data_IF_216154523969
#
_entry.id   IF_216154523969
#
_cell.length_a   1.000
_cell.length_b   1.000
_cell.length_c   1.000
_cell.angle_alpha   90.00
_cell.angle_beta   90.00
_cell.angle_gamma   90.00
#
_symmetry.space_group_name_H-M   'P 1'
#
loop_
_entity.id
_entity.type
_entity.pdbx_description
1 polymer ?
#
# COMPACT_ATOMS: atom_id res chain seq x y z
N UNK A 1 -14.67 6.44 20.35
CA UNK A 1 -14.61 4.65 20.05
C UNK A 1 -13.47 3.70 21.28
N UNK A 2 -12.01 4.77 21.34
CA UNK A 2 -11.46 4.03 22.37
C UNK A 2 -10.85 4.80 24.25
N UNK A 3 -11.84 4.85 25.20
CA UNK A 3 -12.30 5.57 25.76
C UNK A 3 -11.13 5.48 27.07
N UNK A 4 -10.19 5.02 26.96
CA UNK A 4 -9.18 4.44 27.88
C UNK A 4 -7.90 4.97 26.81
N UNK A 5 -7.89 5.06 25.98
CA UNK A 5 -6.77 5.71 24.90
C UNK A 5 -5.93 6.63 25.26
N UNK A 6 -4.59 6.79 25.78
CA UNK A 6 -3.29 7.83 26.02
C UNK A 6 -2.61 7.63 25.66
N UNK A 7 -2.33 6.33 24.37
CA UNK A 7 -1.47 6.70 23.27
C UNK A 7 -1.51 6.13 22.25
N UNK A 8 -0.90 6.80 20.86
CA UNK A 8 -0.83 5.94 19.27
C UNK A 8 0.45 5.72 19.55
N UNK A 9 0.99 4.72 19.21
CA UNK A 9 1.91 4.23 18.79
C UNK A 9 2.30 3.82 17.53
N UNK A 10 2.54 4.76 16.48
CA UNK A 10 3.03 4.83 15.15
C UNK A 10 4.08 3.89 14.54
N UNK A 11 3.78 3.14 13.47
CA UNK A 11 5.34 2.14 12.59
C UNK A 11 4.74 2.35 11.46
N UNK A 12 6.26 1.81 11.16
CA UNK A 12 6.52 2.08 9.25
C UNK A 12 7.02 1.23 8.48
N UNK A 13 6.86 0.42 8.10
CA UNK A 13 7.59 -1.09 7.60
C UNK A 13 8.00 -1.13 5.70
N UNK A 14 9.22 -0.58 5.72
CA UNK A 14 9.82 -0.61 4.26
C UNK A 14 8.89 -1.48 3.88
N UNK A 15 8.66 -1.38 2.26
CA UNK A 15 8.60 -2.41 1.22
C UNK A 15 9.22 -2.59 0.18
N UNK A 16 9.62 -1.40 -0.29
CA UNK A 16 10.49 -1.31 -1.80
C UNK A 16 11.12 -2.56 -1.90
N UNK A 17 10.68 -2.94 -3.66
CA UNK A 17 11.62 -3.51 -4.17
C UNK A 17 11.83 -3.17 -5.60
N UNK A 18 12.87 -2.83 -5.99
CA UNK A 18 12.96 -2.42 -7.60
C UNK A 18 12.11 -3.55 -8.75
N UNK A 19 11.98 -2.49 -9.51
CA UNK A 19 10.59 -3.43 -10.47
C UNK A 19 11.57 -4.04 -11.22
N UNK A 20 11.35 -5.18 -11.33
CA UNK A 20 12.00 -6.22 -12.28
C UNK A 20 11.79 -5.66 -14.17
N UNK A 21 12.85 -6.04 -14.91
CA UNK A 21 12.20 -5.43 -16.29
C UNK A 21 10.97 -6.29 -16.73
N UNK A 22 10.38 -5.64 -17.79
CA UNK A 22 9.57 -6.06 -18.66
C UNK A 22 9.80 -7.25 -19.31
N UNK A 23 8.78 -8.28 -19.00
CA UNK A 23 8.92 -10.15 -20.05
C UNK A 23 8.85 -9.36 -21.25
N UNK A 24 9.56 -9.59 -22.59
CA UNK A 24 9.58 -9.55 -24.04
C UNK A 24 8.69 -10.27 -24.41
N UNK A 25 8.26 -10.05 -25.61
CA UNK A 25 7.07 -10.75 -26.13
C UNK A 25 5.84 -11.57 -25.43
N UNK A 26 5.60 -10.94 -24.36
CA UNK A 26 4.83 -11.48 -23.12
C UNK A 26 3.19 -10.28 -23.35
N UNK A 27 2.27 -10.45 -22.91
CA UNK A 27 1.10 -9.51 -22.61
C UNK A 27 1.31 -9.56 -21.44
N UNK A 28 1.56 -8.74 -20.54
CA UNK A 28 1.79 -8.30 -19.05
C UNK A 28 1.36 -7.20 -18.68
N UNK A 29 0.36 -7.47 -17.54
CA UNK A 29 0.76 -6.09 -16.49
C UNK A 29 1.21 -5.84 -15.27
N UNK A 30 1.21 -4.31 -15.06
CA UNK A 30 2.26 -3.96 -13.89
C UNK A 30 1.02 -4.07 -12.93
N UNK A 31 2.22 -4.38 -11.62
CA UNK A 31 1.57 -4.66 -10.56
C UNK A 31 2.05 -3.59 -9.58
N UNK A 32 1.76 -2.52 -8.71
CA UNK A 32 2.19 -1.92 -7.58
C UNK A 32 2.87 -2.44 -7.01
N UNK A 33 4.07 -2.09 -6.11
CA UNK A 33 5.01 -2.45 -5.60
C UNK A 33 4.71 -2.68 -4.01
N UNK A 34 4.03 -1.82 -3.60
CA UNK A 34 2.89 -2.66 -2.21
C UNK A 34 2.33 -3.94 -2.43
N UNK A 35 1.94 -4.13 -3.38
CA UNK A 35 1.16 -5.51 -3.16
C UNK A 35 1.99 -6.65 -4.17
N UNK A 36 3.32 -6.57 -3.93
CA UNK A 36 4.36 -7.32 -4.35
C UNK A 36 4.69 -8.97 -3.17
N UNK A 37 4.79 -9.75 -3.38
CA UNK A 37 5.32 -10.83 -2.25
C UNK A 37 3.33 -11.21 -1.45
N UNK A 38 4.18 -11.73 -0.30
CA UNK A 38 2.63 -11.74 0.85
C UNK A 38 1.96 -10.27 1.15
N UNK A 39 0.84 -10.80 1.34
CA UNK A 39 -0.07 -10.15 1.83
C UNK A 39 0.79 -9.00 3.12
N UNK A 40 0.13 -8.19 2.93
CA UNK A 40 1.33 -7.14 4.03
C UNK A 40 0.24 -7.21 5.22
N UNK A 41 -1.28 -7.44 5.31
CA UNK A 41 -2.04 -7.31 6.13
C UNK A 41 -1.37 -8.41 7.39
N UNK A 42 -1.22 -9.26 6.66
CA UNK A 42 -0.82 -10.85 7.40
C UNK A 42 0.59 -10.54 7.68
N UNK A 43 1.38 -10.25 6.90
CA UNK A 43 2.73 -10.37 7.77
C UNK A 43 2.71 -8.78 8.56
N UNK A 44 2.11 -7.86 8.73
CA UNK A 44 2.47 -6.75 9.56
C UNK A 44 1.41 -6.73 10.70
N UNK A 45 0.19 -7.61 10.54
CA UNK A 45 -0.25 -8.27 11.85
C UNK A 45 0.42 -9.46 12.66
N UNK A 46 1.07 -10.17 11.96
CA UNK A 46 2.19 -11.15 13.04
C UNK A 46 2.92 -10.48 13.69
N UNK A 47 3.74 -9.08 13.03
CA UNK A 47 5.02 -8.25 13.92
C UNK A 47 4.10 -7.68 14.68
N UNK A 48 3.06 -6.55 14.57
CA UNK A 48 2.16 -6.48 15.54
C UNK A 48 2.42 -6.98 16.78
N UNK A 49 1.20 -8.56 17.11
CA UNK A 49 1.48 -9.51 17.74
C UNK A 49 2.58 -9.76 18.46
N UNK A 50 3.51 -9.96 17.47
CA UNK A 50 4.58 -9.78 18.39
C UNK A 50 5.42 -8.56 19.43
N UNK A 51 4.93 -7.51 19.04
CA UNK A 51 5.50 -6.24 19.49
C UNK A 51 4.51 -5.83 20.87
N UNK A 52 3.39 -6.37 20.56
CA UNK A 52 2.09 -6.54 21.77
C UNK A 52 2.50 -6.84 22.92
N UNK A 53 2.99 -8.41 22.94
CA UNK A 53 3.41 -9.27 23.35
C UNK A 53 4.70 -9.05 24.52
N UNK A 54 5.80 -8.05 23.18
CA UNK A 54 6.75 -7.49 24.11
C UNK A 54 6.57 -6.62 24.99
N UNK A 55 5.73 -5.53 24.92
CA UNK A 55 5.22 -4.91 25.43
C UNK A 55 4.60 -5.03 26.67
N UNK A 56 3.51 -5.78 26.61
CA UNK A 56 2.88 -6.11 27.88
C UNK A 56 3.92 -7.52 28.72
N UNK A 57 5.54 -7.88 28.37
CA UNK A 57 6.64 -8.24 29.12
C UNK A 57 7.29 -7.25 30.09
N UNK A 58 7.34 -6.36 28.98
CA UNK A 58 8.10 -4.98 29.51
C UNK A 58 7.43 -4.30 30.49
N UNK A 59 5.83 -3.93 30.42
CA UNK A 59 5.35 -2.98 31.61
C UNK A 59 4.63 -4.07 32.62
N UNK A 60 5.30 -5.62 32.66
CA UNK A 60 4.70 -6.18 33.80
C UNK A 60 3.36 -6.82 33.69
N UNK A 61 2.47 -6.52 32.69
CA UNK A 61 1.14 -6.66 32.37
C UNK A 61 0.86 -8.15 32.28
N UNK A 62 1.88 -8.65 31.20
CA UNK A 62 1.63 -10.48 31.08
C UNK A 62 1.03 -11.00 32.30
N UNK A 63 -0.02 -11.69 32.18
CA UNK A 63 -0.28 -12.73 32.85
C UNK A 63 -0.95 -11.85 34.16
N UNK A 64 -1.09 -10.81 34.47
CA UNK A 64 -2.04 -9.76 35.77
C UNK A 64 -2.85 -9.18 35.86
N UNK A 65 -2.50 -7.62 34.58
CA UNK A 65 -3.73 -6.97 34.44
C UNK A 65 -3.43 -6.23 32.80
N UNK A 66 -4.89 -6.26 32.67
CA UNK A 66 -5.13 -5.85 31.37
C UNK A 66 -5.06 -5.26 30.77
N UNK A 67 -3.42 -4.57 30.21
CA UNK A 67 -2.82 -3.46 29.37
C UNK A 67 -4.09 -3.46 28.17
N UNK A 68 -4.33 -2.36 28.22
CA UNK A 68 -5.05 -2.27 26.69
C UNK A 68 -4.23 -1.71 25.76
N UNK A 69 -4.61 -2.61 24.37
CA UNK A 69 -3.79 -2.60 23.04
C UNK A 69 -4.21 -3.13 22.10
N UNK A 70 -4.69 -2.39 20.79
CA UNK A 70 -5.57 -2.75 20.03
C UNK A 70 -4.68 -2.13 18.67
N UNK A 71 -4.17 -2.90 17.81
CA UNK A 71 -3.57 -3.15 16.88
C UNK A 71 -4.02 -2.81 15.25
N UNK A 72 -3.66 -2.13 14.33
CA UNK A 72 -4.45 -1.65 13.30
C UNK A 72 -3.38 -1.53 12.05
N UNK A 73 -3.84 -2.47 10.84
CA UNK A 73 -2.82 -2.29 10.00
C UNK A 73 -4.40 -1.99 8.67
N UNK A 74 -4.58 -0.96 8.38
CA UNK A 74 -5.26 -0.52 6.77
C UNK A 74 -6.61 -0.77 6.83
N UNK A 75 -7.55 -1.71 7.50
CA UNK A 75 -8.57 -2.39 7.72
C UNK A 75 -9.36 -1.93 8.77
N UNK A 76 -8.45 -0.69 9.51
CA UNK A 76 -9.09 -0.34 11.02
C UNK A 76 -10.00 1.02 10.76
N UNK A 77 -10.82 1.40 11.51
CA UNK A 77 -11.40 2.89 11.97
C UNK A 77 -10.30 3.80 12.45
N UNK A 78 -9.15 3.60 12.01
CA UNK A 78 -8.16 4.43 11.93
C UNK A 78 -7.79 5.57 10.82
N UNK A 79 -7.26 6.66 11.27
CA UNK A 79 -6.70 7.17 10.17
C UNK A 79 -5.17 7.63 10.82
N UNK A 80 -4.64 6.04 9.94
CA UNK A 80 -2.98 5.67 10.07
C UNK A 80 -2.27 6.68 10.04
N UNK A 81 -2.18 7.36 8.75
CA UNK A 81 -1.55 8.34 8.31
C UNK A 81 -1.49 9.55 8.69
N UNK A 82 -2.69 9.64 9.38
CA UNK A 82 -2.33 11.32 10.25
C UNK A 82 -1.74 10.84 11.62
N UNK A 83 -1.82 9.75 12.56
CA UNK A 83 -1.15 9.64 13.34
C UNK A 83 -0.06 9.28 13.63
N UNK A 84 0.73 9.32 12.40
CA UNK A 84 2.07 8.69 11.87
C UNK A 84 2.35 9.60 11.87
N UNK A 85 1.80 11.10 11.01
CA UNK A 85 2.24 12.42 10.88
C UNK A 85 2.46 13.28 12.26
N UNK A 86 1.88 12.46 13.18
CA UNK A 86 1.92 13.39 14.82
C UNK A 86 2.85 12.79 15.27
N UNK A 87 3.05 11.71 15.06
CA UNK A 87 4.26 10.57 15.85
C UNK A 87 5.53 11.08 15.08
N UNK A 88 5.52 12.04 14.07
CA UNK A 88 7.03 12.49 13.73
C UNK A 88 7.63 11.12 12.46
N UNK A 89 6.85 10.42 11.92
CA UNK A 89 7.44 9.34 10.93
C UNK A 89 7.61 10.09 9.51
N UNK A 90 6.60 10.86 9.64
CA UNK A 90 6.99 11.87 8.06
C UNK A 90 5.89 12.70 7.80
N UNK A 91 6.37 13.60 6.50
CA UNK A 91 5.38 14.95 6.08
C UNK A 91 4.20 14.21 4.81
N UNK A 92 3.29 14.60 5.15
CA UNK A 92 2.33 14.69 3.45
C UNK A 92 2.63 15.53 2.46
N UNK A 93 2.67 14.22 1.39
CA UNK A 93 3.30 14.92 0.01
C UNK A 93 2.30 15.23 -0.53
N UNK A 94 2.64 16.08 -1.96
CA UNK A 94 1.32 16.51 -2.79
C UNK A 94 0.57 15.09 -3.82
N UNK A 95 1.42 14.17 -3.63
CA UNK A 95 1.12 13.03 -4.25
C UNK A 95 0.16 11.86 -2.89
N UNK A 96 -0.39 12.88 -1.97
CA UNK A 96 -0.74 12.44 -0.53
C UNK A 96 -0.29 11.13 -0.14
N UNK A 97 0.81 10.65 0.03
CA UNK A 97 1.40 9.61 0.95
C UNK A 97 2.17 10.55 2.09
N UNK A 98 2.27 9.84 2.78
CA UNK A 98 3.25 9.82 3.73
C UNK A 98 4.65 9.59 3.46
N UNK A 99 5.76 10.66 3.85
CA UNK A 99 6.71 10.91 3.00
C UNK A 99 7.74 10.72 4.35
N UNK A 100 8.42 9.25 4.72
CA UNK A 100 9.46 9.02 5.77
C UNK A 100 11.15 10.12 5.13
N UNK A 101 11.38 9.97 6.11
CA UNK A 101 12.90 10.45 6.11
C UNK A 101 13.56 9.55 5.32
N UNK A 102 14.07 8.08 5.60
CA UNK A 102 14.81 7.22 5.55
C UNK A 102 14.45 6.26 4.68
N UNK A 103 13.08 6.17 4.23
CA UNK A 103 12.26 5.16 2.99
C UNK A 103 11.32 5.96 1.97
N UNK A 104 11.31 7.67 2.19
CA UNK A 104 10.28 7.93 1.48
C UNK A 104 8.94 7.55 1.39
N UNK A 105 8.10 7.42 0.24
CA UNK A 105 6.80 6.72 0.87
C UNK A 105 6.38 5.15 0.72
N UNK A 106 7.93 4.73 0.66
CA UNK A 106 8.04 3.13 0.25
C UNK A 106 7.76 2.48 1.60
N UNK A 107 6.11 2.54 2.61
CA UNK A 107 6.73 2.16 3.78
C UNK A 107 4.76 1.71 3.79
N UNK A 108 4.57 0.93 4.42
CA UNK A 108 2.96 0.34 5.07
C UNK A 108 2.92 1.34 6.27
N UNK A 109 1.68 1.78 6.83
CA UNK A 109 1.69 2.04 7.97
C UNK A 109 0.93 1.00 9.07
N UNK A 110 1.43 1.09 10.07
CA UNK A 110 0.61 0.49 11.17
C UNK A 110 0.57 0.99 12.68
N UNK A 111 -0.64 0.80 13.59
CA UNK A 111 -0.95 1.65 14.54
C UNK A 111 -0.60 0.49 15.65
N UNK A 112 -0.46 1.34 17.18
CA UNK A 112 -0.97 0.09 18.15
C UNK A 112 -2.08 1.89 18.79
N UNK A 113 -3.06 1.47 19.20
CA UNK A 113 -3.76 2.08 20.51
C UNK A 113 -3.49 1.70 21.51
N UNK A 114 -3.02 2.64 22.29
CA UNK A 114 -2.73 1.93 23.94
C UNK A 114 -3.34 2.47 25.14
N UNK A 115 -3.15 2.29 26.05
CA UNK A 115 -3.99 3.48 27.27
C UNK A 115 -2.48 3.50 28.55
N UNK A 116 -1.34 3.00 27.45
CA UNK A 116 0.27 3.35 28.38
C UNK A 116 0.28 5.08 27.49
N UNK A 117 0.66 5.49 29.08
CA UNK A 117 0.75 7.47 28.69
C UNK A 117 2.41 7.49 28.55
N UNK A 118 2.72 7.52 27.29
CA UNK A 118 4.18 7.65 26.65
C UNK A 118 4.09 9.26 26.36
N UNK A 119 6.05 9.41 26.32
CA UNK A 119 6.54 10.56 25.34
C UNK A 119 6.16 10.49 24.40
N UNK A 120 5.29 11.58 24.37
CA UNK A 120 4.70 12.31 22.59
C UNK A 120 6.31 12.27 21.89
N UNK A 121 6.37 11.56 20.25
CA UNK A 121 7.22 12.46 19.45
C UNK A 121 6.72 13.65 18.80
N UNK A 122 7.48 14.63 18.20
CA UNK A 122 7.55 16.01 17.74
C UNK A 122 6.73 15.30 15.99
N UNK A 123 6.23 16.20 15.31
CA UNK A 123 6.19 15.65 13.72
C UNK A 123 7.12 16.74 13.22
N UNK A 124 7.57 15.51 12.21
CA UNK A 124 8.97 15.72 11.56
C UNK A 124 8.43 16.90 10.40
N UNK A 125 9.41 17.75 10.32
CA UNK A 125 9.47 18.69 8.94
C UNK A 125 9.40 18.01 7.87
N UNK A 126 8.75 18.75 6.74
CA UNK A 126 9.60 18.66 5.48
C UNK A 126 8.15 18.95 4.53
N UNK A 127 8.24 19.22 3.15
CA UNK A 127 7.79 19.74 2.39
C UNK A 127 7.92 19.50 0.97
N UNK A 128 7.22 19.56 -0.40
CA UNK A 128 7.41 19.35 -1.54
C UNK A 128 7.61 20.77 -2.26
N UNK A 129 7.43 21.96 -1.53
CA UNK A 129 7.84 23.10 -1.63
C UNK A 129 7.37 23.30 -3.25
N UNK A 130 7.66 23.97 -4.70
CA UNK A 130 7.77 24.17 -5.61
C UNK A 130 7.31 23.36 -6.28
N UNK A 131 7.80 21.91 -6.13
CA UNK A 131 8.01 20.42 -6.60
C UNK A 131 6.13 19.81 -7.28
N UNK A 132 6.17 19.87 -8.26
CA UNK A 132 4.99 19.62 -9.10
C UNK A 132 4.93 18.29 -9.91
N UNK A 133 6.15 17.63 -9.87
CA UNK A 133 5.76 16.46 -10.55
C UNK A 133 5.43 15.30 -10.53
N UNK A 134 4.64 14.63 -8.99
CA UNK A 134 3.75 13.82 -9.10
C UNK A 134 2.29 14.23 -9.66
N UNK A 135 2.02 15.29 -9.32
CA UNK A 135 0.29 16.22 -10.32
C UNK A 135 0.76 16.25 -11.58
N UNK A 136 1.84 16.23 -12.15
CA UNK A 136 2.19 16.39 -13.48
C UNK A 136 2.25 15.17 -14.53
N UNK A 137 2.69 14.03 -13.55
CA UNK A 137 3.16 12.81 -13.93
C UNK A 137 1.67 12.29 -13.96
N UNK A 138 0.71 12.73 -13.40
CA UNK A 138 -0.68 11.76 -12.82
C UNK A 138 -1.19 11.26 -14.17
N UNK A 139 -1.54 10.22 -14.92
CA UNK A 139 -1.96 10.24 -16.34
C UNK A 139 -3.39 10.46 -16.25
N UNK A 140 -4.26 10.66 -14.74
CA UNK A 140 -5.41 10.94 -14.91
C UNK A 140 -5.42 12.25 -14.52
N UNK A 141 -4.54 12.96 -13.88
CA UNK A 141 -5.30 14.15 -13.06
C UNK A 141 -5.82 13.96 -12.14
N UNK A 142 -5.53 13.10 -11.35
CA UNK A 142 -6.46 12.17 -9.98
C UNK A 142 -5.76 13.22 -8.80
N UNK A 143 -4.45 13.55 -9.05
CA UNK A 143 -3.96 14.63 -7.91
C UNK A 143 -4.16 15.88 -8.20
N UNK A 144 -5.38 16.96 -7.26
CA UNK A 144 -5.40 18.26 -7.38
C UNK A 144 -4.47 18.97 -6.88
N UNK A 145 -4.41 20.08 -7.16
CA UNK A 145 -3.78 21.33 -6.72
C UNK A 145 -3.45 21.65 -5.44
N UNK A 146 -4.89 21.55 -4.22
CA UNK A 146 -5.09 21.63 -3.06
C UNK A 146 -4.76 20.55 -2.26
N UNK A 147 -3.80 19.43 -3.14
CA UNK A 147 -3.42 18.66 -1.96
C UNK A 147 -3.98 16.72 -2.11
N UNK A 148 -5.43 17.18 -2.93
CA UNK A 148 -6.64 16.27 -2.75
C UNK A 148 -6.32 15.28 -3.17
N UNK A 149 -6.91 14.08 -3.58
CA UNK A 149 -7.40 13.08 -4.26
C UNK A 149 -8.62 12.91 -5.09
N UNK A 150 -9.04 13.13 -6.21
CA UNK A 150 -10.14 12.06 -6.64
C UNK A 150 -9.90 10.56 -7.04
N UNK A 151 -10.53 9.96 -5.93
CA UNK A 151 -10.81 8.90 -5.72
C UNK A 151 -11.18 8.03 -7.39
N UNK A 152 -12.27 8.82 -7.75
CA UNK A 152 -12.88 8.26 -9.17
C UNK A 152 -12.00 8.34 -10.46
N UNK A 153 -10.75 9.05 -10.46
CA UNK A 153 -9.76 9.33 -11.64
C UNK A 153 -8.61 8.34 -11.01
N UNK A 154 -8.81 8.24 -9.98
CA UNK A 154 -6.82 6.98 -9.49
C UNK A 154 -6.99 5.66 -9.87
N UNK A 155 -6.26 5.50 -10.84
CA UNK A 155 -5.72 4.32 -11.12
C UNK A 155 -5.64 3.41 -10.44
N UNK A 156 -5.02 3.63 -8.79
CA UNK A 156 -5.17 2.59 -7.54
C UNK A 156 -6.29 2.24 -7.81
N UNK A 157 -7.75 3.32 -7.01
CA UNK A 157 -8.51 3.19 -6.67
C UNK A 157 -9.74 2.20 -8.04
N UNK A 158 -8.79 3.03 -8.79
CA UNK A 158 -10.26 2.30 -10.00
C UNK A 158 -9.83 0.12 -10.36
N UNK A 159 -8.39 -0.12 -10.31
CA UNK A 159 -8.33 -0.86 -10.40
C UNK A 159 -8.54 -2.00 -9.02
N UNK A 160 -8.72 -1.25 -8.29
CA UNK A 160 -8.81 -2.38 -6.71
C UNK A 160 -10.38 -2.11 -6.39
N UNK A 161 -10.52 -1.10 -6.37
CA UNK A 161 -11.83 -1.03 -5.05
C UNK A 161 -13.13 -0.68 -6.32
N UNK A 162 -12.95 -0.06 -7.48
CA UNK A 162 -14.00 0.12 -8.50
C UNK A 162 -14.73 -0.96 -8.87
N UNK A 163 -15.72 -1.01 -9.17
CA UNK A 163 -16.80 -2.26 -9.00
C UNK A 163 -17.48 -2.48 -10.31
N UNK A 164 -17.46 -1.42 -10.90
CA UNK A 164 -17.56 -0.79 -12.28
C UNK A 164 -17.68 -2.12 -13.33
N UNK A 165 -17.96 -2.10 -13.92
CA UNK A 165 -17.99 -3.44 -15.29
C UNK A 165 -16.98 -2.73 -16.46
N UNK A 166 -16.87 -2.04 -16.66
CA UNK A 166 -16.14 -1.12 -17.58
C UNK A 166 -15.49 0.19 -17.09
N UNK A 167 -13.96 -0.21 -17.15
CA UNK A 167 -13.16 1.29 -17.30
C UNK A 167 -13.29 2.01 -18.83
N UNK A 168 -13.19 3.45 -18.29
CA UNK A 168 -13.12 4.14 -19.86
C UNK A 168 -11.66 3.70 -20.19
N UNK A 169 -11.17 3.65 -21.93
CA UNK A 169 -10.21 3.02 -22.26
C UNK A 169 -9.00 3.94 -22.32
N UNK A 170 -7.60 3.53 -21.79
CA UNK A 170 -6.22 4.24 -22.04
C UNK A 170 -6.17 4.73 -20.70
N UNK A 171 -7.62 4.80 -19.83
CA UNK A 171 -7.40 5.13 -18.14
C UNK A 171 -5.98 4.65 -17.03
N UNK A 172 -5.82 3.27 -17.58
CA UNK A 172 -4.98 2.76 -16.61
C UNK A 172 -3.31 2.42 -16.99
N UNK A 173 -3.45 2.44 -18.27
CA UNK A 173 -2.47 2.17 -19.27
C UNK A 173 -1.88 0.35 -19.10
N UNK A 174 -0.66 0.61 -18.18
CA UNK A 174 -0.15 -1.19 -18.47
C UNK A 174 -0.86 -1.80 -16.53
N UNK A 175 -1.14 -1.15 -15.91
CA UNK A 175 -1.37 -1.22 -14.24
C UNK A 175 -2.60 -2.17 -14.29
N UNK A 176 -2.45 -3.20 -13.97
CA UNK A 176 -3.21 -4.00 -13.55
C UNK A 176 -3.85 -4.60 -12.60
N UNK A 177 -3.03 -3.72 -11.28
CA UNK A 177 -3.46 -3.46 -9.91
C UNK A 177 -2.64 -2.83 -9.19
N UNK A 178 -3.21 -1.86 -8.88
CA UNK A 178 -1.95 -0.57 -7.99
C UNK A 178 -2.09 0.97 -9.37
N UNK A 179 -1.49 1.36 -8.76
CA UNK A 179 -0.38 2.54 -9.58
C UNK A 179 0.87 2.98 -8.52
N UNK A 180 2.06 3.17 -9.26
CA UNK A 180 3.08 3.53 -8.32
C UNK A 180 3.61 5.37 -9.15
N UNK A 181 3.36 5.49 -10.05
CA UNK A 181 3.58 6.60 -10.99
C UNK A 181 3.88 8.03 -10.41
N UNK A 182 2.73 8.17 -9.20
CA UNK A 182 2.78 9.87 -8.27
C UNK A 182 3.82 9.72 -7.58
N UNK A 183 4.19 8.13 -7.10
CA UNK A 183 5.15 7.93 -5.93
C UNK A 183 6.85 7.63 -6.61
N UNK A 184 6.64 7.06 -7.73
CA UNK A 184 8.10 6.98 -8.65
C UNK A 184 8.77 8.25 -9.41
N UNK A 185 8.02 8.76 -9.30
CA UNK A 185 8.27 10.44 -9.79
C UNK A 185 8.56 11.43 -9.02
N UNK A 186 8.66 10.68 -7.16
CA UNK A 186 8.90 11.45 -6.32
C UNK A 186 10.05 11.69 -6.14
N UNK A 187 10.68 13.27 -5.90
CA UNK A 187 12.51 13.09 -5.14
C UNK A 187 12.62 12.54 -4.21
N UNK A 188 11.73 12.20 -3.41
CA UNK A 188 11.70 11.82 -1.89
C UNK A 188 12.14 10.29 -2.04
N UNK A 189 11.41 9.78 -3.10
CA UNK A 189 12.14 8.28 -3.36
C UNK A 189 13.15 7.90 -3.98
N UNK A 190 14.05 8.97 -4.41
CA UNK A 190 15.48 8.43 -5.07
C UNK A 190 16.24 7.94 -4.40
N UNK A 191 16.39 7.93 -3.21
CA UNK A 191 17.58 6.60 -2.28
C UNK A 191 16.66 5.85 -1.52
N UNK A 192 15.63 5.64 -2.07
CA UNK A 192 14.81 4.15 -1.36
C UNK A 192 15.70 2.93 -1.82
N UNK A 193 15.94 2.40 -0.02
CA UNK A 193 16.42 1.15 0.08
C UNK A 193 15.55 0.11 -0.39
N UNK A 194 16.33 -0.98 -1.05
CA UNK A 194 15.10 -2.23 -1.16
C UNK A 194 14.62 -3.08 0.30
N UNK A 195 13.49 -3.16 0.91
CA UNK A 195 13.25 -3.77 1.80
C UNK A 195 13.95 -4.76 2.63
N UNK A 196 14.39 -4.95 3.53
CA UNK A 196 14.63 -6.33 4.28
C UNK A 196 14.16 -7.51 4.83
N UNK A 197 12.65 -7.31 4.16
CA UNK A 197 11.49 -7.76 4.67
C UNK A 197 11.14 -9.04 3.66
N UNK A 198 11.87 -10.18 3.57
CA UNK A 198 11.77 -11.58 2.05
C UNK A 198 10.24 -11.31 1.98
N UNK A 199 9.23 -11.40 2.90
CA UNK A 199 7.96 -11.46 2.41
C UNK A 199 7.61 -10.57 1.36
N UNK A 200 8.00 -9.53 1.26
CA UNK A 200 7.24 -8.41 -0.05
C UNK A 200 8.28 -8.78 -1.15
N UNK A 201 9.11 -9.77 -1.26
CA UNK A 201 9.73 -10.06 -2.46
C UNK A 201 9.18 -10.48 -3.58
N UNK A 202 8.94 -10.03 -4.76
CA UNK A 202 8.33 -10.25 -5.81
C UNK A 202 7.65 -12.04 -5.95
N UNK A 203 9.20 -12.90 -5.52
CA UNK A 203 9.18 -14.13 -5.74
C UNK A 203 8.18 -15.28 -4.60
N UNK A 204 8.07 -14.47 -3.29
CA UNK A 204 6.89 -15.06 -2.85
C UNK A 204 5.60 -15.27 -3.02
N UNK A 205 5.10 -14.53 -3.66
CA UNK A 205 3.63 -14.40 -4.13
C UNK A 205 3.16 -13.33 -5.07
N UNK A 206 3.17 -12.59 -5.44
CA UNK A 206 2.57 -11.65 -6.23
C UNK A 206 4.07 -10.88 -6.33
N UNK A 207 3.91 -11.07 -8.27
CA UNK A 207 4.86 -10.79 -8.94
C UNK A 207 4.87 -9.28 -9.32
N UNK A 208 5.93 -8.81 -9.44
CA UNK A 208 6.31 -7.56 -10.62
C UNK A 208 5.51 -7.51 -11.95
N UNK A 209 5.06 -8.24 -12.66
CA UNK A 209 4.62 -8.46 -13.53
C UNK A 209 2.79 -9.29 -13.75
N UNK A 210 1.86 -9.37 -14.11
CA UNK A 210 1.10 -10.24 -14.44
C UNK A 210 1.06 -10.99 -15.67
N UNK A 211 1.05 -12.56 -15.75
CA UNK A 211 0.43 -12.81 -17.31
C UNK A 211 -1.03 -12.62 -17.34
N UNK A 212 -1.34 -11.51 -18.61
CA UNK A 212 -2.51 -11.09 -18.88
C UNK A 212 -3.31 -12.78 -19.25
N UNK A 213 -2.89 -13.52 -19.88
CA UNK A 213 -3.36 -14.66 -20.85
C UNK A 213 -3.76 -15.41 -19.76
N UNK A 214 -3.25 -15.60 -18.86
CA UNK A 214 -3.20 -16.46 -17.59
C UNK A 214 -4.34 -16.14 -16.81
N UNK A 215 -4.30 -14.55 -16.54
CA UNK A 215 -5.33 -14.19 -15.68
C UNK A 215 -7.19 -14.38 -16.82
N UNK A 216 -6.69 -13.91 -18.13
CA UNK A 216 -7.85 -14.20 -18.64
C UNK A 216 -8.77 -15.47 -18.94
N UNK A 217 -7.46 -16.41 -18.35
CA UNK A 217 -8.09 -18.32 -18.56
C UNK A 217 -8.93 -18.52 -17.35
N UNK A 218 -8.83 -17.67 -16.14
CA UNK A 218 -9.51 -18.08 -14.57
C UNK A 218 -10.97 -18.09 -14.52
N UNK A 219 -11.64 -18.96 -14.93
CA UNK A 219 -12.84 -19.16 -15.31
C UNK A 219 -14.25 -19.10 -14.33
N UNK A 220 -13.35 -19.12 -12.74
CA UNK A 220 -14.25 -19.81 -11.10
C UNK A 220 -13.29 -19.13 -10.31
N UNK A 221 -14.13 -18.54 -9.49
CA UNK A 221 -14.22 -17.93 -8.35
C UNK A 221 -12.51 -18.78 -7.57
N UNK A 222 -12.89 -20.09 -7.30
CA UNK A 222 -12.05 -21.13 -6.63
C UNK A 222 -10.85 -21.09 -7.11
N UNK A 223 -10.44 -21.14 -8.49
CA UNK A 223 -9.27 -20.85 -9.13
C UNK A 223 -8.76 -19.66 -9.05
N UNK A 224 -9.53 -18.39 -9.08
CA UNK A 224 -8.68 -17.11 -8.55
C UNK A 224 -8.34 -17.48 -6.55
N UNK A 225 -9.29 -17.51 -6.09
CA UNK A 225 -8.82 -17.92 -5.07
C UNK A 225 -7.55 -18.62 -4.40
N UNK A 226 -7.44 -19.84 -5.12
CA UNK A 226 -6.43 -20.78 -5.39
C UNK A 226 -4.87 -20.10 -6.00
N UNK A 227 -5.13 -19.48 -7.20
CA UNK A 227 -3.78 -18.68 -7.61
C UNK A 227 -3.62 -17.51 -6.79
N UNK A 228 -4.44 -16.54 -6.08
CA UNK A 228 -3.52 -15.38 -5.68
C UNK A 228 -3.71 -15.55 -4.14
N UNK A 229 -3.78 -16.64 -3.42
CA UNK A 229 -3.80 -17.11 -2.10
C UNK A 229 -2.59 -16.32 -1.35
N UNK A 230 -2.72 -15.27 0.09
CA UNK A 230 -2.47 -14.86 0.09
C UNK A 230 -1.40 -13.41 -0.26
N UNK A 231 -2.04 -13.06 -1.39
CA UNK A 231 -1.83 -12.02 -1.92
C UNK A 231 -2.53 -11.21 -1.92
N UNK A 232 -2.03 -9.27 -1.62
CA UNK A 232 -3.42 -8.37 -1.69
C UNK A 232 -3.78 -8.29 -2.87
N UNK A 233 -3.70 -8.86 -4.00
CA UNK A 233 -4.84 -8.71 -5.50
C UNK A 233 -6.07 -9.72 -5.18
N UNK A 234 -6.03 -10.31 -4.16
CA UNK A 234 -7.30 -11.03 -3.99
C UNK A 234 -8.53 -9.92 -3.86
N UNK A 235 -7.82 -8.09 -3.26
CA UNK A 235 -9.14 -7.05 -3.12
C UNK A 235 -9.16 -6.65 -4.36
N UNK A 236 -8.85 -6.75 -5.85
CA UNK A 236 -9.69 -6.70 -6.92
C UNK A 236 -11.15 -7.64 -7.16
N UNK A 237 -11.16 -8.89 -6.77
CA UNK A 237 -11.50 -10.26 -7.01
C UNK A 237 -11.80 -10.32 -8.10
N UNK A 238 -12.16 -11.73 -8.61
CA UNK A 238 -11.84 -12.29 -9.87
C UNK A 238 -12.36 -11.25 -11.25
N UNK A 239 -13.80 -10.45 -10.60
CA UNK A 239 -13.86 -9.84 -11.99
C UNK A 239 -13.64 -8.61 -12.03
N UNK A 240 -13.08 -7.97 -11.04
CA UNK A 240 -11.96 -6.61 -11.38
C UNK A 240 -11.36 -6.66 -11.98
N UNK A 241 -9.89 -8.21 -11.87
CA UNK A 241 -8.72 -8.50 -12.17
C UNK A 241 -9.19 -8.64 -13.68
N UNK A 242 -10.09 -9.77 -14.39
CA UNK A 242 -10.79 -10.04 -15.61
C UNK A 242 -10.96 -8.50 -16.14
N UNK A 243 -11.43 -7.44 -15.80
CA UNK A 243 -11.72 -6.34 -16.23
C UNK A 243 -10.84 -5.87 -16.70
N UNK A 244 -9.56 -5.65 -15.64
CA UNK A 244 -8.83 -5.00 -15.37
C UNK A 244 -7.65 -5.47 -16.56
N UNK A 245 -7.33 -6.72 -16.65
CA UNK A 245 -6.58 -7.28 -17.56
C UNK A 245 -6.90 -7.37 -19.19
N UNK A 246 -8.55 -7.30 -19.26
CA UNK A 246 -9.21 -7.10 -20.66
C UNK A 246 -8.93 -5.65 -21.10
N UNK A 247 -9.06 -4.29 -19.91
CA UNK A 247 -8.35 -3.21 -20.54
C UNK A 247 -6.98 -2.75 -20.80
N UNK A 248 -6.36 -3.50 -19.89
CA UNK A 248 -4.40 -3.48 -20.40
C UNK A 248 -4.19 -3.73 -21.65
N UNK A 249 -4.48 -5.34 -22.05
CA UNK A 249 -4.74 -6.20 -23.23
C UNK A 249 -5.29 -4.69 -24.32
N UNK A 250 -6.03 -4.86 -24.33
CA UNK A 250 -6.63 -3.37 -25.78
C UNK A 250 -5.95 -2.31 -25.72
N UNK A 251 -5.21 -1.86 -24.83
CA UNK A 251 -4.42 -0.95 -24.74
C UNK A 251 -2.71 -1.09 -25.07
N UNK A 252 -2.78 -2.53 -25.64
CA UNK A 252 -1.34 -3.21 -25.33
C UNK A 252 -1.19 -3.08 -27.66
N UNK A 253 -2.65 -3.51 -27.84
CA UNK A 253 -2.74 -3.69 -29.52
C UNK A 253 -3.22 -2.72 -30.35
N UNK A 254 -3.55 -0.92 -29.66
CA UNK A 254 -3.64 -0.08 -29.90
C UNK A 254 -2.18 0.57 -30.10
#
# INVERSE_FOLDING_TARGET
MFPKARSVISLAVNYYHPQDPKPQDAAVGKVAKYAYGADYHKVIEKKLKRLVKFIEVETGAHGRAPLYIKSYVDTGPLLERAFAQQAGLGFFGKNTNLITRDYGSWVFLASLITDLELAHDKPQAGRCGSCRLCIEACPTSALLDDTSLDAGRCISYLTIENRNEFLPPGQIGEWVFGCDVCQEVCPHNCRAKTTRHPEFYPEKKAGTWLDLKKVQSIKEDGEFQKAFQGSPLKRAKLSGLLRNASAVLGNLTD
#
